data_IF_576935797101
#
_entry.id   IF_576935797101
#
_cell.length_a   1.000
_cell.length_b   1.000
_cell.length_c   1.000
_cell.angle_alpha   90.00
_cell.angle_beta   90.00
_cell.angle_gamma   90.00
#
_symmetry.space_group_name_H-M   'P 1'
#
loop_
_entity.id
_entity.type
_entity.pdbx_description
1 polymer ?
#
# COMPACT_ATOMS: atom_id res chain seq x y z
N UNK A 1 -52.50 10.22 52.43
CA UNK A 1 -52.02 11.09 51.67
C UNK A 1 -51.31 10.80 50.50
N UNK A 2 -52.30 12.04 49.55
CA UNK A 2 -52.25 11.71 47.90
C UNK A 2 -51.13 12.69 47.89
N UNK A 3 -50.29 12.08 47.20
CA UNK A 3 -49.03 12.45 46.59
C UNK A 3 -49.76 13.16 45.42
N UNK A 4 -49.72 14.61 44.88
CA UNK A 4 -49.89 15.24 43.56
C UNK A 4 -48.83 15.42 42.94
N UNK A 5 -48.74 14.48 41.79
CA UNK A 5 -47.60 15.19 41.13
C UNK A 5 -48.17 16.48 39.96
N UNK A 6 -47.11 17.44 40.44
CA UNK A 6 -47.10 18.53 39.46
C UNK A 6 -47.02 18.16 37.87
N UNK A 7 -48.35 17.95 37.45
CA UNK A 7 -48.42 17.61 35.57
C UNK A 7 -47.60 18.90 34.81
N UNK A 8 -46.72 20.11 35.34
CA UNK A 8 -45.67 21.27 34.74
C UNK A 8 -44.10 20.55 34.24
N UNK A 9 -43.84 19.48 35.75
CA UNK A 9 -42.53 18.83 35.48
C UNK A 9 -42.32 17.91 34.69
N UNK A 10 -43.31 17.01 34.25
CA UNK A 10 -43.02 16.04 33.18
C UNK A 10 -43.51 16.32 32.32
N UNK A 11 -43.86 17.20 31.88
CA UNK A 11 -44.30 18.11 30.61
C UNK A 11 -42.21 18.88 30.07
N UNK A 12 -41.59 19.07 30.91
CA UNK A 12 -40.57 20.16 31.18
C UNK A 12 -39.61 18.87 31.06
N UNK A 13 -38.98 17.66 31.38
CA UNK A 13 -38.58 16.82 31.46
C UNK A 13 -38.30 16.25 29.82
N UNK A 14 -39.81 15.58 29.48
CA UNK A 14 -39.77 15.14 28.25
C UNK A 14 -39.41 16.05 27.08
N UNK A 15 -39.48 17.20 27.65
CA UNK A 15 -39.00 17.98 26.39
C UNK A 15 -37.45 18.69 26.09
N UNK A 16 -36.57 18.30 27.47
CA UNK A 16 -35.68 18.84 27.58
C UNK A 16 -34.45 17.09 27.49
N UNK A 17 -35.39 16.19 27.27
CA UNK A 17 -34.78 14.41 26.58
C UNK A 17 -34.74 14.81 24.80
N UNK A 18 -36.20 15.06 24.45
CA UNK A 18 -36.46 15.44 22.93
C UNK A 18 -35.02 16.18 22.17
N UNK A 19 -34.68 17.64 23.35
CA UNK A 19 -33.79 18.70 23.06
C UNK A 19 -32.50 18.22 22.92
N UNK A 20 -32.09 17.00 23.83
CA UNK A 20 -31.03 16.36 23.58
C UNK A 20 -31.08 16.00 22.61
N UNK A 21 -31.63 14.55 22.11
CA UNK A 21 -31.93 13.97 21.33
C UNK A 21 -32.01 14.67 19.92
N UNK A 22 -32.06 15.75 19.77
CA UNK A 22 -32.32 16.93 18.23
C UNK A 22 -30.77 17.10 18.27
N UNK A 23 -30.45 17.40 19.34
CA UNK A 23 -29.06 18.28 19.14
C UNK A 23 -27.95 16.49 19.03
N UNK A 24 -27.99 15.58 19.40
CA UNK A 24 -27.45 14.70 19.18
C UNK A 24 -27.61 14.30 17.34
N UNK A 25 -28.71 14.36 16.95
CA UNK A 25 -29.14 13.84 15.85
C UNK A 25 -28.51 14.75 15.11
N UNK A 26 -28.43 16.17 15.03
CA UNK A 26 -28.02 17.08 14.44
C UNK A 26 -26.59 16.86 14.12
N UNK A 27 -25.63 16.78 14.96
CA UNK A 27 -23.93 16.77 15.15
C UNK A 27 -23.79 15.55 14.60
N UNK A 28 -24.58 14.23 14.86
CA UNK A 28 -24.54 12.87 14.08
C UNK A 28 -24.57 13.54 12.36
N UNK A 29 -25.91 14.11 11.87
CA UNK A 29 -25.66 14.71 10.84
C UNK A 29 -24.98 15.27 10.15
N UNK A 30 -24.08 16.20 10.75
CA UNK A 30 -22.77 17.16 10.60
C UNK A 30 -21.96 16.46 10.55
N UNK A 31 -21.59 15.40 11.22
CA UNK A 31 -20.41 14.07 11.00
C UNK A 31 -20.54 13.69 9.68
N UNK A 32 -21.67 13.29 9.46
CA UNK A 32 -22.04 12.31 8.11
C UNK A 32 -21.87 12.80 6.81
N UNK A 33 -22.16 14.48 6.76
CA UNK A 33 -21.83 14.96 5.80
C UNK A 33 -19.96 15.28 5.77
N UNK A 34 -19.60 15.43 6.71
CA UNK A 34 -17.88 15.63 6.49
C UNK A 34 -17.69 14.80 5.98
N UNK A 35 -17.79 13.28 6.37
CA UNK A 35 -17.34 11.84 5.90
C UNK A 35 -17.14 11.94 4.38
N UNK A 36 -18.64 13.17 3.59
CA UNK A 36 -18.30 12.86 1.94
C UNK A 36 -17.44 13.48 1.52
N UNK A 37 -16.92 14.24 2.19
CA UNK A 37 -15.57 15.45 1.42
C UNK A 37 -14.08 14.50 1.10
N UNK A 38 -13.89 12.94 2.21
CA UNK A 38 -12.88 12.32 2.17
C UNK A 38 -13.02 11.45 0.57
N UNK A 39 -13.13 11.86 -0.30
CA UNK A 39 -12.80 10.84 -1.58
C UNK A 39 -11.05 10.87 -1.84
N UNK A 40 -10.84 9.78 -1.39
CA UNK A 40 -9.92 8.63 -1.79
C UNK A 40 -9.40 8.84 -3.30
N UNK A 41 -8.56 9.65 -4.15
CA UNK A 41 -8.15 9.52 -5.34
C UNK A 41 -7.37 8.55 -5.86
N UNK A 42 -7.43 7.63 -6.15
CA UNK A 42 -6.56 6.62 -6.57
C UNK A 42 -5.56 7.20 -7.72
N UNK A 43 -4.04 7.54 -7.24
CA UNK A 43 -2.82 7.94 -8.22
C UNK A 43 -2.99 6.85 -9.12
N UNK A 44 -3.59 7.40 -10.14
CA UNK A 44 -3.22 6.69 -11.65
C UNK A 44 -1.68 6.25 -11.58
N UNK A 45 -0.33 5.67 -11.21
CA UNK A 45 0.83 5.76 -11.32
C UNK A 45 0.57 5.01 -12.74
N UNK A 46 1.31 5.91 -13.90
CA UNK A 46 1.43 6.21 -15.11
C UNK A 46 2.66 5.06 -15.34
N UNK A 47 2.78 3.73 -15.43
CA UNK A 47 3.95 2.79 -15.38
C UNK A 47 3.95 2.89 -17.04
N UNK A 48 5.25 3.73 -17.59
CA UNK A 48 6.06 3.88 -18.47
C UNK A 48 7.13 2.11 -18.88
N UNK A 49 6.63 1.62 -18.58
CA UNK A 49 7.99 0.31 -18.63
C UNK A 49 7.02 -0.27 -19.72
N UNK A 50 7.86 -1.48 -20.99
CA UNK A 50 7.02 -2.07 -21.86
C UNK A 50 6.32 -3.25 -20.58
N UNK A 51 5.18 -3.61 -21.02
CA UNK A 51 4.90 -4.72 -20.74
C UNK A 51 5.32 -6.44 -20.71
N UNK A 52 5.93 -6.86 -19.61
CA UNK A 52 6.31 -8.17 -19.88
C UNK A 52 5.94 -9.16 -19.04
N UNK A 53 5.56 -10.21 -19.20
CA UNK A 53 5.52 -11.60 -18.71
C UNK A 53 6.14 -11.61 -17.12
N UNK A 54 5.58 -12.09 -16.44
CA UNK A 54 5.65 -12.07 -14.73
C UNK A 54 4.98 -13.42 -14.07
N UNK A 55 5.92 -14.31 -13.89
CA UNK A 55 5.58 -15.84 -13.45
C UNK A 55 6.79 -16.39 -12.52
N UNK A 56 6.92 -16.13 -11.41
CA UNK A 56 7.58 -16.59 -10.76
C UNK A 56 7.61 -16.93 -9.57
N UNK A 57 7.37 -17.92 -8.97
CA UNK A 57 6.83 -19.22 -8.11
C UNK A 57 8.28 -19.42 -7.33
N UNK A 58 8.37 -19.12 -6.02
CA UNK A 58 9.73 -19.20 -5.23
C UNK A 58 9.22 -20.22 -3.78
N UNK A 59 10.23 -21.06 -3.57
CA UNK A 59 9.97 -22.11 -2.37
C UNK A 59 11.17 -20.78 -1.57
N UNK A 60 10.60 -20.79 -0.05
CA UNK A 60 11.19 -20.29 0.88
C UNK A 60 12.02 -20.84 1.95
N UNK A 61 11.70 -22.13 1.65
CA UNK A 61 12.87 -23.18 2.04
C UNK A 61 14.32 -23.54 1.07
N UNK A 62 14.32 -22.57 0.33
CA UNK A 62 15.72 -22.47 -0.35
C UNK A 62 16.76 -21.52 0.29
N UNK A 63 17.97 -21.55 0.07
CA UNK A 63 19.43 -21.41 0.83
C UNK A 63 19.07 -20.27 0.64
N UNK A 64 18.89 -19.44 -1.02
CA UNK A 64 18.98 -17.80 -1.88
C UNK A 64 18.10 -17.13 -1.43
N UNK A 65 16.70 -17.45 -0.45
CA UNK A 65 15.31 -17.13 -0.13
C UNK A 65 15.53 -17.12 1.42
N UNK A 66 16.45 -17.19 1.84
CA UNK A 66 16.32 -17.02 3.72
C UNK A 66 16.35 -15.96 4.14
N UNK A 67 16.70 -14.63 3.33
CA UNK A 67 16.30 -13.41 3.57
C UNK A 67 14.52 -13.08 3.55
N UNK A 68 14.12 -13.21 2.91
CA UNK A 68 12.99 -13.57 2.62
C UNK A 68 11.81 -13.68 4.24
N UNK A 69 12.85 -14.34 5.02
CA UNK A 69 12.12 -15.18 6.10
C UNK A 69 12.14 -14.19 7.00
N UNK A 70 12.88 -13.11 6.92
CA UNK A 70 13.28 -12.09 8.25
C UNK A 70 12.51 -11.21 7.80
N UNK A 71 11.77 -10.20 8.89
CA UNK A 71 11.52 -8.80 7.91
C UNK A 71 12.23 -7.54 7.59
N UNK A 72 12.25 -7.24 7.08
CA UNK A 72 13.02 -5.96 5.94
C UNK A 72 14.03 -7.08 4.83
N UNK A 73 14.15 -8.04 5.22
CA UNK A 73 15.42 -9.20 4.68
C UNK A 73 14.44 -8.99 3.24
N UNK A 74 15.13 -8.87 2.19
CA UNK A 74 15.01 -8.60 0.61
C UNK A 74 16.22 -9.74 -0.49
N UNK A 75 15.77 -10.50 -1.34
CA UNK A 75 16.33 -10.71 -2.26
C UNK A 75 16.06 -10.28 -3.94
N UNK A 76 16.97 -10.80 -4.69
CA UNK A 76 16.74 -10.25 -6.21
C UNK A 76 16.82 -11.85 -6.91
N UNK A 77 15.82 -11.39 -8.17
CA UNK A 77 15.55 -12.43 -8.95
C UNK A 77 16.13 -11.99 -9.98
N UNK A 78 17.14 -12.74 -10.46
CA UNK A 78 18.03 -12.25 -11.90
C UNK A 78 17.25 -11.65 -13.04
N UNK A 79 17.10 -11.71 -13.90
CA UNK A 79 16.85 -10.84 -15.57
C UNK A 79 16.67 -12.60 -16.11
N UNK A 80 15.53 -12.76 -17.14
CA UNK A 80 14.83 -13.61 -17.72
C UNK A 80 13.49 -14.35 -17.81
N UNK A 81 13.36 -15.29 -18.64
CA UNK A 81 11.87 -15.86 -19.16
C UNK A 81 11.20 -15.85 -18.02
N UNK A 82 9.81 -14.76 -18.51
CA UNK A 82 8.91 -14.46 -17.30
C UNK A 82 8.94 -13.60 -15.86
N UNK A 83 10.55 -12.89 -15.90
CA UNK A 83 11.16 -12.15 -14.48
C UNK A 83 11.55 -10.67 -14.74
N UNK A 84 10.41 -10.31 -15.35
CA UNK A 84 10.59 -8.24 -15.78
C UNK A 84 11.49 -8.22 -16.84
N UNK A 85 11.85 -6.78 -16.85
CA UNK A 85 12.66 -6.59 -17.71
C UNK A 85 14.06 -6.94 -17.41
N UNK A 86 14.36 -6.48 -15.87
CA UNK A 86 15.72 -5.87 -15.68
C UNK A 86 15.87 -6.85 -14.35
N UNK A 87 14.87 -8.16 -14.11
CA UNK A 87 14.58 -8.46 -12.73
C UNK A 87 13.77 -8.11 -11.59
N UNK A 88 13.78 -8.76 -10.50
CA UNK A 88 12.54 -8.21 -9.22
C UNK A 88 13.02 -8.34 -8.31
N UNK A 89 13.45 -7.03 -7.57
CA UNK A 89 13.40 -6.76 -6.06
C UNK A 89 12.36 -7.91 -5.22
N UNK A 90 12.32 -8.44 -4.39
CA UNK A 90 11.33 -9.24 -3.66
C UNK A 90 12.10 -8.59 -1.91
N UNK A 91 10.67 -7.89 -1.58
CA UNK A 91 11.34 -7.75 0.51
C UNK A 91 10.07 -8.21 1.44
N UNK A 92 10.89 -9.17 2.20
CA UNK A 92 9.83 -8.99 3.31
C UNK A 92 9.67 -7.82 4.20
N UNK A 93 8.25 -7.04 3.98
CA UNK A 93 7.75 -5.99 4.35
C UNK A 93 7.71 -5.74 5.92
N UNK A 94 7.63 -6.84 6.66
CA UNK A 94 7.37 -7.45 7.80
C UNK A 94 5.71 -6.58 8.46
N UNK A 95 4.96 -6.66 7.37
CA UNK A 95 3.58 -5.60 7.80
C UNK A 95 2.68 -6.76 6.90
N UNK A 96 1.35 -5.89 6.50
CA UNK A 96 0.10 -6.54 5.28
C UNK A 96 0.15 -5.29 4.46
N UNK A 97 0.43 -5.98 3.00
CA UNK A 97 1.01 -7.26 2.67
C UNK A 97 2.21 -7.45 3.13
N UNK A 98 3.13 -8.82 3.50
CA UNK A 98 4.28 -9.29 3.97
C UNK A 98 5.27 -9.11 2.88
N UNK A 99 4.74 -8.99 1.50
CA UNK A 99 5.79 -9.02 0.33
C UNK A 99 5.87 -8.00 -0.12
N UNK A 100 6.87 -7.54 -0.75
CA UNK A 100 6.21 -6.32 -1.76
C UNK A 100 7.37 -6.84 -2.87
N UNK A 101 7.14 -6.83 -4.33
CA UNK A 101 8.12 -6.83 -5.34
C UNK A 101 8.30 -6.15 -6.23
N UNK A 102 9.16 -5.33 -6.93
CA UNK A 102 9.61 -4.48 -8.09
C UNK A 102 10.40 -4.82 -8.52
N UNK A 103 9.89 -4.27 -10.19
CA UNK A 103 10.64 -4.26 -11.16
C UNK A 103 11.87 -3.72 -11.19
N UNK A 104 13.43 -4.26 -11.56
CA UNK A 104 14.54 -3.47 -11.32
C UNK A 104 15.10 -2.81 -12.56
N UNK A 105 13.79 -2.91 -13.13
CA UNK A 105 14.36 -1.44 -14.85
C UNK A 105 13.47 -0.02 -13.99
N UNK A 106 14.54 0.77 -14.74
CA UNK A 106 14.39 2.17 -14.21
C UNK A 106 12.96 2.82 -14.99
N UNK A 107 11.94 3.26 -14.38
CA UNK A 107 10.82 4.07 -14.93
C UNK A 107 11.30 4.72 -15.74
N UNK A 108 11.65 6.37 -15.83
CA UNK A 108 11.83 7.27 -16.32
C UNK A 108 13.18 7.51 -17.40
N UNK A 109 14.07 6.42 -17.52
CA UNK A 109 15.05 5.92 -17.85
C UNK A 109 15.52 4.80 -18.69
N UNK A 110 15.71 4.48 -20.07
CA UNK A 110 16.43 3.16 -20.21
C UNK A 110 17.55 2.80 -20.12
N UNK A 111 17.74 2.42 -18.65
CA UNK A 111 19.21 1.60 -18.29
C UNK A 111 19.64 0.54 -18.77
N UNK A 112 20.86 0.48 -19.44
CA UNK A 112 21.27 -0.73 -19.80
C UNK A 112 21.68 -1.60 -18.23
N UNK A 113 21.53 -1.22 -17.03
CA UNK A 113 22.04 -1.91 -15.78
C UNK A 113 20.72 -1.77 -14.87
N UNK A 114 20.09 -3.03 -13.79
CA UNK A 114 19.05 -2.70 -13.19
C UNK A 114 19.19 -1.87 -12.21
N UNK A 115 18.26 -1.36 -10.97
CA UNK A 115 18.23 -0.37 -10.08
C UNK A 115 18.61 -1.52 -9.08
N UNK A 116 19.62 -0.59 -7.96
CA UNK A 116 20.00 -1.39 -7.23
C UNK A 116 19.18 -0.87 -5.71
N UNK A 117 18.67 -1.62 -4.53
CA UNK A 117 18.25 -1.54 -3.55
C UNK A 117 19.63 -1.03 -2.28
N UNK A 118 19.38 0.21 -1.69
CA UNK A 118 20.24 0.72 -1.36
C UNK A 118 20.05 -0.01 0.56
N UNK A 119 19.67 -1.11 0.85
CA UNK A 119 19.18 -1.90 1.59
C UNK A 119 18.75 -1.43 3.18
N UNK A 120 17.72 -0.17 2.61
CA UNK A 120 16.92 0.55 3.55
C UNK A 120 15.65 0.73 2.69
N UNK A 121 15.39 1.64 2.11
CA UNK A 121 14.16 2.14 1.68
C UNK A 121 13.89 2.85 0.18
N UNK A 122 15.18 2.15 -0.70
CA UNK A 122 14.82 3.38 -1.50
C UNK A 122 15.63 1.96 -2.63
N UNK A 123 15.13 1.86 -3.91
CA UNK A 123 15.34 1.47 -4.95
C UNK A 123 16.46 2.91 -5.99
N UNK A 124 17.72 2.32 -6.68
CA UNK A 124 18.07 4.02 -7.10
C UNK A 124 18.81 3.00 -8.66
N UNK A 125 18.49 4.37 -9.62
CA UNK A 125 18.81 3.71 -10.58
C UNK A 125 20.11 3.93 -11.01
N UNK A 126 20.94 3.34 -11.84
CA UNK A 126 22.02 3.31 -12.33
C UNK A 126 22.33 4.73 -12.79
N UNK A 127 21.63 5.01 -14.31
CA UNK A 127 22.32 6.03 -15.39
C UNK A 127 21.46 7.55 -15.13
N UNK A 128 20.34 7.44 -14.30
CA UNK A 128 20.20 8.63 -13.30
C UNK A 128 20.11 8.93 -12.20
N UNK A 129 20.54 8.30 -11.33
CA UNK A 129 20.60 8.24 -10.02
C UNK A 129 19.00 8.56 -9.58
N UNK A 130 18.13 8.45 -10.29
CA UNK A 130 16.34 8.73 -10.01
C UNK A 130 16.11 7.72 -8.74
N UNK A 131 15.45 8.11 -7.64
CA UNK A 131 15.18 7.10 -6.33
C UNK A 131 13.64 6.98 -6.24
N UNK A 132 13.44 5.70 -5.88
CA UNK A 132 12.18 5.00 -6.11
C UNK A 132 11.89 4.68 -4.64
N UNK A 133 10.44 4.69 -3.64
CA UNK A 133 10.06 4.06 -2.60
C UNK A 133 9.61 2.54 -2.83
N UNK A 134 10.48 1.83 -1.60
CA UNK A 134 10.00 0.27 -1.52
C UNK A 134 8.86 0.22 -1.09
N UNK A 135 8.41 1.19 -0.44
CA UNK A 135 7.07 1.09 0.02
C UNK A 135 6.20 0.71 -0.77
N UNK A 136 6.08 1.73 -1.77
CA UNK A 136 4.77 1.92 -2.76
C UNK A 136 5.45 2.18 -4.08
N UNK A 137 6.24 2.31 -4.62
CA UNK A 137 6.99 2.81 -6.03
C UNK A 137 7.29 4.22 -5.87
N UNK A 138 6.76 5.10 -5.01
CA UNK A 138 6.55 6.47 -5.23
C UNK A 138 8.03 6.94 -5.88
N UNK A 139 8.09 7.79 -6.68
CA UNK A 139 8.98 8.79 -6.94
C UNK A 139 10.08 9.44 -6.02
N UNK A 140 11.09 9.94 -5.72
CA UNK A 140 12.15 10.12 -4.46
C UNK A 140 13.01 11.56 -4.79
N UNK A 141 12.90 11.62 -6.25
CA UNK A 141 14.11 12.52 -6.58
C UNK A 141 12.66 13.80 -7.32
N UNK A 142 12.82 15.02 -7.00
CA UNK A 142 12.21 15.78 -7.58
C UNK A 142 12.14 15.71 -8.62
N UNK A 143 10.80 16.59 -9.84
CA UNK A 143 10.77 16.24 -10.95
C UNK A 143 10.48 15.34 -11.56
N UNK A 144 10.00 13.62 -11.03
CA UNK A 144 9.86 12.38 -11.21
C UNK A 144 8.53 12.51 -11.19
N UNK A 145 7.46 11.68 -11.98
CA UNK A 145 6.76 11.36 -11.96
C UNK A 145 6.12 9.94 -12.40
N UNK A 146 7.20 9.10 -12.31
CA UNK A 146 6.90 7.78 -13.09
C UNK A 146 7.47 7.21 -11.82
N UNK A 147 6.25 5.92 -11.22
CA UNK A 147 6.60 5.38 -10.31
C UNK A 147 7.41 3.71 -10.60
N UNK A 148 8.03 3.39 -9.87
CA UNK A 148 8.42 1.47 -9.84
C UNK A 148 7.38 0.76 -9.78
N UNK A 149 7.43 -0.13 -11.42
CA UNK A 149 6.22 -1.10 -11.00
C UNK A 149 6.36 -1.78 -10.35
N UNK A 150 5.55 -2.33 -9.74
CA UNK A 150 5.08 -3.16 -8.68
C UNK A 150 4.42 -4.50 -9.01
N UNK A 151 4.71 -5.45 -8.54
CA UNK A 151 4.19 -7.16 -8.91
C UNK A 151 3.15 -7.12 -7.70
N UNK A 152 2.34 -8.31 -8.33
CA UNK A 152 2.03 -9.17 -7.19
C UNK A 152 2.19 -10.27 -6.80
N UNK A 153 2.35 -10.15 -5.04
CA UNK A 153 2.81 -11.29 -4.53
C UNK A 153 1.66 -12.23 -3.85
N UNK A 154 2.07 -13.19 -4.17
CA UNK A 154 0.23 -14.29 -4.19
C UNK A 154 1.22 -15.21 -2.96
N UNK A 155 0.52 -14.86 -2.16
CA UNK A 155 1.13 -16.44 -0.87
C UNK A 155 0.78 -17.65 -0.99
N UNK A 156 0.93 -18.45 -1.62
CA UNK A 156 0.27 -19.78 -2.23
C UNK A 156 0.17 -20.84 -0.68
N UNK A 157 1.40 -20.76 0.18
CA UNK A 157 1.06 -21.74 1.41
C UNK A 157 2.46 -20.70 2.43
N UNK A 158 2.70 -21.32 3.30
CA UNK A 158 3.75 -20.75 4.49
C UNK A 158 5.36 -21.10 3.72
N UNK A 159 5.72 -21.74 2.86
CA UNK A 159 6.66 -22.01 2.33
C UNK A 159 7.34 -21.10 0.57
N UNK A 160 6.05 -20.77 0.11
CA UNK A 160 5.56 -20.57 -1.74
C UNK A 160 4.94 -19.31 -1.63
N UNK A 161 6.07 -18.39 -2.56
CA UNK A 161 5.08 -17.31 -2.93
C UNK A 161 5.14 -17.48 -4.79
N UNK A 162 4.68 -16.57 -5.28
CA UNK A 162 4.35 -16.79 -6.30
C UNK A 162 3.85 -14.81 -6.92
N UNK A 163 4.81 -14.71 -7.77
CA UNK A 163 4.87 -13.16 -8.32
C UNK A 163 4.47 -13.15 -9.67
N UNK A 164 3.73 -12.11 -9.84
CA UNK A 164 2.64 -11.93 -11.53
C UNK A 164 2.58 -10.93 -11.19
N UNK A 165 2.15 -10.06 -12.41
CA UNK A 165 1.41 -8.77 -12.89
C UNK A 165 0.21 -8.68 -11.90
N UNK A 166 -0.24 -7.77 -12.13
CA UNK A 166 -1.40 -7.05 -11.10
C UNK A 166 -2.45 -7.05 -12.33
#
# INVERSE_FOLDING_TARGET
MRFNTNVQNICKLQSFTIKLDITTMQKLFLLLILVTFFSCEKNNTDDFLPTTSVDVTLNLNLPQYQDLLIPTGWVYIEKGANKGLQGILIQNTGLTPKYKAFERACPNNDCNSPMTFDGSLKMKCSCDQSEYSIIDGAPQTSGNSHFAREYRVLVLNSSTINITNY
#
